data_IF_881752334360
#
_entry.id   IF_881752334360
#
_cell.length_a   1.000
_cell.length_b   1.000
_cell.length_c   1.000
_cell.angle_alpha   90.00
_cell.angle_beta   90.00
_cell.angle_gamma   90.00
#
_symmetry.space_group_name_H-M   'P 1'
#
loop_
_entity.id
_entity.type
_entity.pdbx_description
1 polymer ?
#
# COMPACT_ATOMS: atom_id res chain seq x y z
N UNK A 1 -68.14 -2.82 -51.61
CA UNK A 1 -69.36 -3.70 -50.51
C UNK A 1 -68.16 -3.39 -49.37
N UNK A 2 -68.83 -3.03 -48.30
CA UNK A 2 -68.53 -2.78 -46.76
C UNK A 2 -67.31 -2.36 -45.86
N UNK A 3 -67.20 -0.80 -46.25
CA UNK A 3 -66.51 -0.11 -45.39
C UNK A 3 -67.16 -0.47 -43.84
N UNK A 4 -65.96 -0.76 -43.34
CA UNK A 4 -65.79 -1.00 -41.58
C UNK A 4 -64.46 0.15 -40.73
N UNK A 5 -65.07 1.09 -40.33
CA UNK A 5 -64.33 2.00 -39.37
C UNK A 5 -63.88 1.27 -38.50
N UNK A 6 -62.70 1.92 -37.63
CA UNK A 6 -62.06 1.51 -36.85
C UNK A 6 -61.98 2.51 -35.73
N UNK A 7 -62.46 3.32 -34.93
CA UNK A 7 -62.29 4.11 -33.61
C UNK A 7 -60.87 3.87 -32.84
N UNK A 8 -60.39 4.66 -33.10
CA UNK A 8 -58.92 4.91 -32.04
C UNK A 8 -59.33 5.61 -30.85
N UNK A 9 -59.45 4.60 -29.60
CA UNK A 9 -59.73 5.92 -28.40
C UNK A 9 -58.08 5.88 -27.81
N UNK A 10 -57.83 7.18 -27.63
CA UNK A 10 -57.11 7.65 -26.97
C UNK A 10 -56.78 7.51 -25.54
N UNK A 11 -56.38 6.60 -24.70
CA UNK A 11 -55.79 6.62 -23.51
C UNK A 11 -54.48 7.66 -23.12
N UNK A 12 -55.29 8.68 -22.00
CA UNK A 12 -54.01 9.13 -21.95
C UNK A 12 -53.37 8.80 -20.79
N UNK A 13 -52.21 8.52 -20.95
CA UNK A 13 -51.50 8.24 -19.81
C UNK A 13 -51.06 9.37 -19.12
N UNK A 14 -51.39 9.33 -17.76
CA UNK A 14 -51.43 10.52 -16.66
C UNK A 14 -49.55 9.97 -16.33
N UNK A 15 -48.68 10.91 -16.24
CA UNK A 15 -47.12 10.96 -15.52
C UNK A 15 -47.42 11.79 -14.72
N UNK A 16 -47.66 11.06 -13.39
CA UNK A 16 -47.33 11.49 -12.12
C UNK A 16 -45.68 11.47 -11.87
N UNK A 17 -45.64 12.87 -12.21
CA UNK A 17 -44.31 13.07 -11.72
C UNK A 17 -43.86 13.04 -10.19
N UNK A 18 -43.31 12.51 -9.81
CA UNK A 18 -42.95 11.87 -8.37
C UNK A 18 -41.69 12.81 -7.62
N UNK A 19 -41.42 13.77 -7.36
CA UNK A 19 -40.63 15.06 -6.97
C UNK A 19 -39.88 14.37 -5.63
N UNK A 20 -39.01 13.49 -5.73
CA UNK A 20 -38.26 12.50 -4.85
C UNK A 20 -37.48 14.01 -4.39
N UNK A 21 -37.23 14.61 -3.01
CA UNK A 21 -36.59 15.53 -2.55
C UNK A 21 -35.56 15.02 -2.60
N UNK A 22 -34.42 16.32 -3.35
CA UNK A 22 -33.19 15.61 -3.54
C UNK A 22 -32.67 15.92 -1.59
N UNK A 23 -32.67 14.59 -0.78
CA UNK A 23 -32.02 15.17 0.29
C UNK A 23 -30.25 15.23 0.00
N UNK A 24 -30.11 16.67 0.37
CA UNK A 24 -29.13 16.96 0.90
C UNK A 24 -28.13 16.30 1.15
N UNK A 25 -27.48 15.41 1.40
CA UNK A 25 -26.51 14.43 2.28
C UNK A 25 -25.78 15.69 2.52
N UNK A 26 -25.97 16.50 3.58
CA UNK A 26 -24.56 17.41 4.04
C UNK A 26 -23.79 16.24 4.14
N UNK A 27 -22.49 16.18 3.57
CA UNK A 27 -21.08 15.94 4.52
C UNK A 27 -21.14 16.25 5.73
N UNK A 28 -20.79 15.68 6.49
CA UNK A 28 -20.80 15.80 7.97
C UNK A 28 -19.44 16.67 7.66
N UNK A 29 -19.29 17.84 7.72
CA UNK A 29 -18.00 19.18 7.56
C UNK A 29 -17.27 18.51 8.86
N UNK A 30 -16.42 18.15 8.58
CA UNK A 30 -15.25 17.85 10.37
C UNK A 30 -15.58 19.26 10.93
N UNK A 31 -15.71 18.98 11.83
CA UNK A 31 -16.03 20.62 13.18
C UNK A 31 -14.92 20.99 13.74
N UNK A 32 -13.51 19.81 13.52
CA UNK A 32 -12.58 20.26 13.79
C UNK A 32 -11.61 20.33 12.58
N UNK A 33 -9.92 21.36 13.22
CA UNK A 33 -9.16 21.41 12.28
C UNK A 33 -7.75 21.27 12.81
N UNK A 34 -7.38 20.00 12.70
CA UNK A 34 -5.74 20.28 12.66
C UNK A 34 -4.98 20.60 11.87
N UNK A 35 -4.14 21.68 12.37
CA UNK A 35 -2.61 21.84 11.84
C UNK A 35 -1.47 21.79 13.39
N UNK A 36 -0.46 20.58 12.12
CA UNK A 36 1.08 20.32 12.78
C UNK A 36 1.87 21.51 13.13
N UNK A 37 2.56 20.97 14.67
CA UNK A 37 3.36 22.45 14.60
C UNK A 37 4.53 22.29 13.60
N UNK A 38 5.18 21.05 12.60
CA UNK A 38 5.49 21.25 12.14
C UNK A 38 4.80 20.83 10.51
N UNK A 39 4.81 20.86 9.48
CA UNK A 39 4.11 20.92 8.01
C UNK A 39 4.80 19.33 7.70
N UNK A 40 5.78 19.31 7.81
CA UNK A 40 6.07 17.79 7.92
C UNK A 40 5.62 16.52 8.69
N UNK A 41 5.19 17.19 9.73
CA UNK A 41 4.61 16.15 10.26
C UNK A 41 6.04 15.39 11.55
N UNK A 42 7.06 15.56 11.23
CA UNK A 42 8.69 14.88 11.68
C UNK A 42 9.31 16.14 12.52
N UNK A 43 9.64 15.66 13.62
CA UNK A 43 9.96 16.50 15.17
C UNK A 43 11.43 15.69 15.24
N UNK A 44 12.81 16.17 15.98
CA UNK A 44 13.39 15.48 16.27
C UNK A 44 13.25 14.93 17.98
N UNK A 45 14.49 14.22 17.84
CA UNK A 45 13.99 13.41 19.73
C UNK A 45 14.02 14.56 20.63
N UNK A 46 13.55 14.30 21.50
CA UNK A 46 12.51 15.03 22.40
C UNK A 46 12.25 16.41 22.49
N UNK A 47 12.46 16.78 21.12
CA UNK A 47 10.99 18.28 20.70
C UNK A 47 9.33 17.68 20.75
N UNK A 48 8.77 18.81 20.96
CA UNK A 48 7.64 18.62 21.39
C UNK A 48 7.01 18.97 20.05
N UNK A 49 6.01 17.69 19.84
CA UNK A 49 5.13 17.16 18.51
C UNK A 49 4.00 17.57 19.05
N UNK A 50 2.98 18.01 17.95
CA UNK A 50 1.96 18.51 18.35
C UNK A 50 0.63 18.90 17.34
N UNK A 51 0.09 19.78 17.40
CA UNK A 51 -1.37 19.99 16.57
C UNK A 51 -1.89 21.12 17.71
N UNK A 52 -1.76 22.33 16.63
CA UNK A 52 -3.17 23.46 16.82
C UNK A 52 -4.02 22.68 16.05
N UNK A 53 -5.62 22.79 17.16
CA UNK A 53 -6.72 22.29 17.30
C UNK A 53 -7.86 23.55 17.20
N UNK A 54 -8.63 23.63 15.70
CA UNK A 54 -9.28 24.84 16.36
C UNK A 54 -10.78 24.18 15.56
N UNK A 55 -11.79 24.85 16.08
CA UNK A 55 -13.64 24.53 16.01
C UNK A 55 -13.39 25.29 14.71
N UNK A 56 -14.55 24.88 13.90
CA UNK A 56 -15.19 25.28 12.35
C UNK A 56 -16.57 25.79 13.08
N UNK A 57 -16.66 27.17 12.40
CA UNK A 57 -17.67 27.90 12.95
C UNK A 57 -19.55 27.26 13.05
N UNK A 58 -19.88 26.85 14.38
CA UNK A 58 -20.81 26.56 14.19
C UNK A 58 -20.98 25.14 14.80
N UNK A 59 -19.54 24.36 15.15
CA UNK A 59 -19.84 23.48 15.96
C UNK A 59 -20.39 22.54 17.10
N UNK A 60 -20.83 21.78 16.89
CA UNK A 60 -21.97 20.81 17.90
C UNK A 60 -21.31 20.59 19.32
N UNK A 61 -20.31 20.10 19.11
CA UNK A 61 -19.28 20.02 20.19
C UNK A 61 -17.86 20.53 20.82
N UNK A 62 -17.73 21.29 21.94
CA UNK A 62 -16.38 21.79 22.19
C UNK A 62 -15.39 21.29 23.51
N UNK A 63 -15.93 19.75 23.66
CA UNK A 63 -15.31 19.22 24.48
C UNK A 63 -15.05 17.65 23.93
N UNK A 64 -13.47 17.39 23.98
CA UNK A 64 -13.05 16.15 23.24
C UNK A 64 -12.06 15.58 24.24
N UNK A 65 -11.71 14.39 24.24
CA UNK A 65 -11.26 13.49 24.71
C UNK A 65 -9.73 13.08 23.35
N UNK A 66 -8.62 12.98 23.69
CA UNK A 66 -7.44 12.20 23.11
C UNK A 66 -6.48 11.67 23.64
N UNK A 67 -6.09 10.75 23.11
CA UNK A 67 -5.26 9.45 23.87
C UNK A 67 -4.36 9.31 22.37
N UNK A 68 -2.71 9.63 23.21
CA UNK A 68 -1.64 9.86 22.16
C UNK A 68 -0.90 8.54 22.77
N UNK A 69 -0.89 7.53 21.31
CA UNK A 69 -0.18 6.32 21.73
C UNK A 69 1.25 6.17 20.58
N UNK A 70 2.49 6.07 21.23
CA UNK A 70 3.64 5.78 21.07
C UNK A 70 3.62 4.07 19.92
N UNK A 71 4.28 4.37 18.66
CA UNK A 71 3.86 3.48 17.63
C UNK A 71 2.73 2.37 17.46
N UNK A 72 1.53 3.52 17.68
CA UNK A 72 0.26 3.17 17.97
C UNK A 72 -0.41 1.43 18.54
N UNK A 73 0.72 1.61 19.53
CA UNK A 73 0.35 0.34 20.93
C UNK A 73 0.52 1.08 22.42
N UNK A 74 1.51 1.50 22.84
CA UNK A 74 1.48 2.21 24.31
C UNK A 74 0.58 3.67 24.20
N UNK A 75 -0.10 3.66 25.23
CA UNK A 75 -0.32 5.10 25.59
C UNK A 75 0.43 5.76 26.49
N UNK A 76 1.02 6.96 25.85
CA UNK A 76 1.73 7.11 27.22
C UNK A 76 1.13 9.12 27.35
N UNK A 77 -0.23 9.61 27.09
CA UNK A 77 -0.67 10.62 27.51
C UNK A 77 -2.06 10.37 26.83
N UNK A 78 -3.16 11.03 27.62
CA UNK A 78 -4.47 11.23 27.52
C UNK A 78 -4.43 12.75 28.15
N UNK A 79 -5.71 13.36 27.47
CA UNK A 79 -6.00 14.50 28.02
C UNK A 79 -7.63 15.03 27.41
N UNK A 80 -7.74 15.97 27.62
CA UNK A 80 -9.03 16.64 27.07
C UNK A 80 -9.23 17.54 26.39
N UNK A 81 -9.72 18.56 25.23
CA UNK A 81 -9.68 19.82 24.29
C UNK A 81 -10.84 19.77 25.10
N UNK A 82 -10.92 21.32 25.77
CA UNK A 82 -12.06 22.33 25.60
C UNK A 82 -11.46 23.47 24.46
N UNK A 83 -12.65 23.52 23.88
CA UNK A 83 -12.44 24.48 22.39
C UNK A 83 -13.45 25.48 22.45
N UNK A 84 -13.97 25.64 23.86
CA UNK A 84 -14.84 27.05 23.95
C UNK A 84 -14.40 28.18 23.77
N UNK A 85 -12.67 28.51 24.11
CA UNK A 85 -12.38 29.38 23.31
C UNK A 85 -11.79 30.07 21.84
N UNK A 86 -12.68 28.49 21.34
CA UNK A 86 -12.11 28.12 19.71
C UNK A 86 -10.96 27.56 19.24
N UNK A 87 -9.88 27.75 20.33
CA UNK A 87 -8.71 26.74 20.03
C UNK A 87 -8.22 25.81 21.49
N UNK A 88 -7.24 24.85 21.05
CA UNK A 88 -6.61 24.06 21.90
C UNK A 88 -5.30 23.65 21.48
N UNK A 89 -4.49 22.34 22.10
CA UNK A 89 -3.38 22.01 21.73
C UNK A 89 -3.93 20.52 22.37
N UNK A 90 -2.96 19.66 21.11
CA UNK A 90 -2.47 18.22 21.69
C UNK A 90 -1.20 18.18 21.42
N UNK A 91 -0.29 17.86 22.12
CA UNK A 91 1.02 17.66 22.52
C UNK A 91 1.92 16.68 23.15
N UNK A 92 2.79 15.82 23.00
CA UNK A 92 3.20 14.94 23.14
C UNK A 92 4.80 15.07 22.90
N UNK A 93 5.83 14.65 23.81
CA UNK A 93 7.16 14.53 23.70
C UNK A 93 7.58 12.78 23.86
N UNK A 94 8.81 12.93 23.31
CA UNK A 94 9.23 11.39 22.94
C UNK A 94 10.70 11.42 22.99
N UNK A 95 11.59 11.06 23.88
CA UNK A 95 13.39 10.46 23.57
C UNK A 95 13.21 10.00 22.81
N UNK A 96 12.77 9.04 22.16
CA UNK A 96 13.19 7.82 21.80
C UNK A 96 12.54 7.69 20.14
N UNK A 97 13.10 7.30 19.00
CA UNK A 97 12.89 7.02 17.72
C UNK A 97 11.22 6.57 17.97
N UNK A 98 9.86 7.33 17.34
CA UNK A 98 8.77 6.35 17.38
C UNK A 98 8.33 7.42 16.53
N UNK A 99 6.98 6.61 15.83
CA UNK A 99 5.46 7.20 15.55
C UNK A 99 4.99 7.55 16.83
N UNK A 100 4.18 8.80 16.50
CA UNK A 100 2.99 9.03 17.41
C UNK A 100 1.77 8.95 16.69
N UNK A 101 0.49 8.02 17.29
CA UNK A 101 -0.86 8.08 16.50
C UNK A 101 -1.64 8.21 17.98
N UNK A 102 -2.53 9.75 17.18
CA UNK A 102 -3.69 10.34 18.29
C UNK A 102 -4.73 9.69 17.77
N UNK A 103 -6.02 9.39 18.60
CA UNK A 103 -7.07 9.10 18.58
C UNK A 103 -7.57 10.46 19.41
N UNK A 104 -8.76 11.11 18.55
CA UNK A 104 -9.81 12.33 19.35
C UNK A 104 -10.87 11.54 19.23
N UNK A 105 -11.75 11.90 20.34
CA UNK A 105 -13.06 10.95 20.41
C UNK A 105 -13.80 12.46 20.63
N UNK A 106 -15.31 12.30 20.49
CA UNK A 106 -16.22 13.76 20.75
C UNK A 106 -16.98 12.94 22.48
N UNK A 107 -15.88 14.52 23.05
CA UNK A 107 -17.14 14.13 24.52
C UNK A 107 -18.47 14.42 24.46
N UNK A 108 -19.38 14.97 23.77
CA UNK A 108 -20.95 15.22 23.45
C UNK A 108 -20.93 14.31 22.68
N UNK A 109 -22.55 13.73 23.52
CA UNK A 109 -23.44 12.88 22.82
C UNK A 109 -23.70 13.04 21.32
N UNK A 110 -23.36 11.93 20.38
CA UNK A 110 -23.84 11.80 18.86
C UNK A 110 -25.18 11.68 19.17
N UNK A 111 -26.05 13.15 18.29
CA UNK A 111 -27.26 12.82 17.82
C UNK A 111 -27.68 11.60 17.07
N UNK A 112 -26.39 11.23 16.37
CA UNK A 112 -26.45 9.60 15.90
C UNK A 112 -26.75 8.35 16.32
N UNK A 113 -26.60 8.85 18.09
CA UNK A 113 -26.41 7.41 18.85
C UNK A 113 -27.95 7.02 19.66
N UNK A 114 -29.04 7.95 18.73
CA UNK A 114 -30.44 7.27 19.06
C UNK A 114 -31.27 6.50 18.11
N UNK A 115 -31.01 5.93 17.62
CA UNK A 115 -31.54 4.68 16.56
C UNK A 115 -30.79 3.64 16.58
N UNK A 116 -30.34 2.64 17.54
CA UNK A 116 -30.38 1.33 16.98
C UNK A 116 -30.77 0.55 18.33
N UNK A 117 -31.86 -0.06 18.01
CA UNK A 117 -32.08 -1.41 19.07
C UNK A 117 -32.25 -2.03 17.98
N UNK A 118 -30.71 -2.96 17.91
CA UNK A 118 -30.46 -4.02 17.69
C UNK A 118 -28.77 -4.47 18.38
N UNK A 119 -28.56 -5.29 18.99
CA UNK A 119 -27.50 -6.04 19.09
C UNK A 119 -26.16 -5.14 19.70
N UNK A 120 -26.01 -4.69 21.26
CA UNK A 120 -24.67 -4.18 21.81
C UNK A 120 -24.17 -5.30 21.84
N UNK A 121 -23.12 -5.55 20.80
CA UNK A 121 -21.68 -5.76 20.94
C UNK A 121 -21.16 -4.54 20.85
N UNK A 122 -20.17 -4.19 21.95
CA UNK A 122 -19.16 -2.88 22.13
C UNK A 122 -18.40 -2.76 21.34
N UNK A 123 -19.32 -1.91 20.00
CA UNK A 123 -17.90 -1.35 19.04
C UNK A 123 -17.61 0.23 19.80
N UNK A 124 -16.17 -0.07 19.89
CA UNK A 124 -15.89 1.78 20.55
C UNK A 124 -16.17 2.26 19.29
N UNK A 125 -16.42 4.00 19.90
CA UNK A 125 -16.93 4.60 19.08
C UNK A 125 -16.05 4.74 17.78
N UNK A 126 -16.07 5.02 17.06
CA UNK A 126 -15.21 5.67 15.93
C UNK A 126 -14.88 6.97 16.08
N UNK A 127 -13.58 7.06 16.03
CA UNK A 127 -12.92 8.69 16.46
C UNK A 127 -13.06 10.00 15.14
N UNK A 128 -13.66 10.60 16.36
CA UNK A 128 -13.39 11.94 14.89
C UNK A 128 -12.48 12.50 14.21
N UNK A 129 -11.34 12.04 14.65
CA UNK A 129 -9.81 12.08 13.68
C UNK A 129 -8.88 11.31 14.58
N UNK A 130 -7.82 10.57 13.52
CA UNK A 130 -6.78 10.23 14.00
C UNK A 130 -5.87 11.05 12.88
N UNK A 131 -4.64 11.14 13.89
CA UNK A 131 -3.48 12.33 13.84
C UNK A 131 -2.08 11.20 13.80
N UNK A 132 -1.12 11.55 13.15
CA UNK A 132 0.21 10.63 12.99
C UNK A 132 1.44 12.10 13.10
N UNK A 133 2.12 11.92 13.83
CA UNK A 133 3.63 12.39 13.86
C UNK A 133 4.92 11.31 14.23
N UNK A 134 6.26 11.77 13.58
CA UNK A 134 7.08 10.98 13.22
C UNK A 134 8.18 11.69 14.26
N UNK A 135 8.74 10.89 15.23
CA UNK A 135 10.02 11.54 16.18
C UNK A 135 11.42 10.67 16.04
N UNK A 136 12.32 11.45 14.96
CA UNK A 136 13.17 11.13 14.36
C UNK A 136 13.37 9.70 13.89
N UNK A 137 12.40 9.20 13.01
CA UNK A 137 12.29 8.00 12.38
C UNK A 137 13.09 7.53 11.57
N UNK A 138 14.19 8.45 10.89
CA UNK A 138 15.66 7.99 10.49
C UNK A 138 16.46 7.17 11.45
N UNK A 139 15.95 7.54 12.85
CA UNK A 139 16.94 6.21 13.47
C UNK A 139 16.18 5.18 14.18
N UNK A 140 15.31 5.19 13.60
CA UNK A 140 14.18 3.87 13.77
C UNK A 140 15.27 2.74 13.68
N UNK A 141 15.00 1.57 14.23
CA UNK A 141 15.74 0.37 13.85
C UNK A 141 15.14 -0.95 13.84
N UNK A 142 15.24 -2.56 13.08
CA UNK A 142 14.53 -3.58 13.20
C UNK A 142 14.08 -3.67 14.37
N UNK A 143 13.15 -4.29 14.85
CA UNK A 143 12.92 -5.22 16.04
C UNK A 143 13.89 -6.13 16.66
N UNK A 144 14.18 -6.89 15.58
CA UNK A 144 15.02 -7.77 15.98
C UNK A 144 16.13 -8.30 14.77
N UNK A 145 17.22 -8.50 14.72
CA UNK A 145 18.37 -9.05 14.19
C UNK A 145 17.97 -9.67 12.99
N UNK A 146 18.47 -9.63 11.59
CA UNK A 146 18.27 -10.70 10.77
C UNK A 146 18.86 -11.76 10.74
N UNK A 147 17.98 -13.12 10.71
CA UNK A 147 18.79 -14.31 10.83
C UNK A 147 19.88 -14.60 10.59
N UNK A 148 20.75 -15.30 11.31
CA UNK A 148 22.24 -15.84 10.54
C UNK A 148 22.70 -16.72 9.27
N UNK A 149 21.68 -17.54 8.69
CA UNK A 149 21.85 -18.42 7.79
C UNK A 149 20.51 -17.47 6.73
N UNK A 150 20.06 -16.40 7.02
CA UNK A 150 19.22 -15.17 6.03
C UNK A 150 19.59 -15.88 4.49
N UNK A 151 20.87 -15.50 4.19
CA UNK A 151 21.79 -15.22 2.76
C UNK A 151 22.06 -16.44 2.31
N UNK A 152 22.20 -17.55 2.98
CA UNK A 152 22.20 -19.19 2.87
C UNK A 152 20.93 -19.57 2.21
N UNK A 153 19.74 -19.49 3.34
CA UNK A 153 18.38 -19.97 3.18
C UNK A 153 18.47 -19.49 1.38
N UNK A 154 18.36 -17.84 0.74
CA UNK A 154 17.65 -17.54 0.08
C UNK A 154 18.42 -18.03 -1.22
N UNK A 155 19.72 -18.51 -1.00
CA UNK A 155 20.37 -18.78 -1.86
C UNK A 155 20.12 -20.19 -2.32
N UNK A 156 19.77 -20.88 -1.45
CA UNK A 156 19.19 -22.38 -1.60
C UNK A 156 17.88 -22.07 -2.36
N UNK A 157 17.26 -21.31 -2.31
CA UNK A 157 15.92 -21.08 -3.08
C UNK A 157 15.50 -21.01 -4.34
N UNK A 158 16.67 -19.55 -4.39
CA UNK A 158 16.99 -19.50 -6.08
C UNK A 158 17.82 -20.36 -6.49
N UNK A 159 18.97 -20.94 -6.05
CA UNK A 159 19.68 -22.24 -6.94
C UNK A 159 18.33 -22.99 -7.16
N UNK A 160 17.22 -23.66 -6.27
CA UNK A 160 16.28 -24.55 -7.00
C UNK A 160 15.81 -23.96 -8.02
N UNK A 161 15.03 -22.58 -7.85
CA UNK A 161 14.14 -21.94 -9.15
C UNK A 161 15.13 -21.50 -10.59
N UNK A 162 16.49 -21.47 -10.05
CA UNK A 162 17.01 -21.70 -12.15
C UNK A 162 17.41 -23.28 -12.29
N UNK A 163 17.36 -24.07 -11.95
CA UNK A 163 17.18 -25.68 -12.59
C UNK A 163 15.86 -25.69 -13.23
N UNK A 164 14.34 -24.63 -12.98
CA UNK A 164 13.59 -25.12 -13.32
C UNK A 164 12.83 -24.19 -14.86
N UNK A 165 13.18 -24.56 -15.94
CA UNK A 165 12.89 -23.95 -17.39
C UNK A 165 11.43 -23.10 -17.05
N UNK A 166 11.84 -21.73 -17.53
CA UNK A 166 10.76 -20.69 -17.50
C UNK A 166 10.02 -21.37 -18.32
N UNK A 167 9.62 -22.08 -19.86
CA UNK A 167 8.39 -22.79 -19.94
C UNK A 167 7.24 -21.51 -20.35
N UNK A 168 7.39 -20.41 -21.25
CA UNK A 168 6.68 -19.33 -21.06
C UNK A 168 5.14 -19.54 -22.10
N UNK A 169 4.51 -19.61 -21.37
CA UNK A 169 3.19 -19.55 -22.70
C UNK A 169 1.91 -18.72 -22.33
N UNK A 170 1.80 -17.91 -23.68
CA UNK A 170 1.54 -16.94 -23.98
C UNK A 170 -0.26 -17.13 -24.83
N UNK A 171 -0.78 -16.62 -24.49
CA UNK A 171 -2.15 -16.38 -25.03
C UNK A 171 -2.43 -14.99 -25.71
N UNK A 172 -2.83 -14.44 -26.67
CA UNK A 172 -3.51 -13.27 -27.01
C UNK A 172 -4.74 -13.15 -26.32
N UNK A 173 -5.29 -11.82 -25.94
CA UNK A 173 -6.23 -11.41 -25.41
C UNK A 173 -6.75 -10.09 -25.54
N UNK A 174 -7.47 -9.42 -25.80
CA UNK A 174 -8.09 -8.11 -26.59
C UNK A 174 -7.53 -7.15 -25.09
N UNK A 175 -6.43 -5.97 -25.85
CA UNK A 175 -6.38 -4.92 -25.15
C UNK A 175 -7.06 -3.85 -24.37
N UNK A 176 -7.93 -4.25 -26.06
CA UNK A 176 -9.23 -2.65 -26.07
C UNK A 176 -8.95 -1.46 -26.84
N UNK A 177 -7.05 -1.37 -26.56
CA UNK A 177 -6.31 -0.32 -27.52
C UNK A 177 -5.22 -1.42 -28.42
N UNK A 178 -5.39 -0.65 -29.67
CA UNK A 178 -5.54 -0.95 -31.05
C UNK A 178 -3.39 -0.54 -31.30
N UNK A 179 -2.86 -0.13 -29.78
CA UNK A 179 -1.27 0.18 -30.20
C UNK A 179 -0.88 -0.56 -28.86
N UNK A 180 -1.98 -1.82 -28.30
CA UNK A 180 -1.37 -2.46 -27.39
C UNK A 180 -1.58 -3.94 -27.68
N UNK A 181 -0.58 -4.86 -27.83
CA UNK A 181 -0.22 -6.29 -27.52
C UNK A 181 -0.70 -6.63 -25.75
N UNK A 182 -1.75 -7.39 -25.82
CA UNK A 182 -2.15 -8.01 -24.66
C UNK A 182 -1.89 -9.46 -24.44
N UNK A 183 -1.43 -10.18 -23.42
CA UNK A 183 -1.53 -11.16 -23.39
C UNK A 183 -1.86 -12.23 -21.95
N UNK A 184 -1.81 -13.07 -21.26
CA UNK A 184 -2.51 -13.90 -20.17
C UNK A 184 -0.73 -14.60 -20.31
N UNK A 185 -0.10 -14.52 -19.37
CA UNK A 185 1.20 -15.00 -19.41
C UNK A 185 1.37 -16.18 -18.06
N UNK A 186 1.62 -17.73 -18.59
CA UNK A 186 1.85 -18.43 -17.85
C UNK A 186 3.23 -19.09 -17.97
N UNK A 187 4.07 -18.81 -16.39
CA UNK A 187 5.43 -19.72 -16.40
C UNK A 187 5.78 -20.41 -15.37
N UNK A 188 6.90 -21.69 -15.99
CA UNK A 188 6.73 -22.30 -14.75
C UNK A 188 7.70 -21.63 -13.03
N UNK A 189 7.14 -22.10 -11.98
CA UNK A 189 8.62 -21.70 -11.11
C UNK A 189 8.46 -22.67 -10.24
N UNK A 190 8.94 -23.22 -9.08
CA UNK A 190 8.94 -24.02 -7.77
C UNK A 190 7.83 -24.63 -7.64
N UNK A 191 7.23 -26.07 -7.91
CA UNK A 191 6.10 -26.29 -7.46
C UNK A 191 4.97 -25.70 -7.77
N UNK A 192 4.91 -24.65 -8.63
CA UNK A 192 3.75 -23.92 -8.83
C UNK A 192 4.35 -22.82 -10.38
N UNK A 193 3.46 -21.79 -10.51
CA UNK A 193 3.29 -21.01 -11.68
C UNK A 193 3.49 -19.44 -11.37
N UNK A 194 3.75 -18.61 -12.34
CA UNK A 194 3.77 -17.25 -12.37
C UNK A 194 2.69 -17.28 -13.55
N UNK A 195 1.65 -16.12 -13.05
CA UNK A 195 0.71 -15.82 -13.92
C UNK A 195 0.71 -14.35 -14.01
N UNK A 196 -0.06 -14.01 -15.09
CA UNK A 196 -0.36 -12.33 -15.29
C UNK A 196 -1.03 -11.93 -16.64
N UNK A 197 -0.71 -10.83 -16.58
CA UNK A 197 -1.27 -9.65 -17.78
C UNK A 197 0.54 -9.48 -18.74
N UNK A 198 0.76 -9.43 -19.30
CA UNK A 198 1.89 -9.07 -20.04
C UNK A 198 1.55 -8.22 -21.54
N UNK A 199 1.48 -6.83 -20.97
CA UNK A 199 1.11 -6.21 -22.43
C UNK A 199 2.40 -5.06 -22.55
N UNK A 200 2.18 -4.70 -24.27
CA UNK A 200 3.43 -4.11 -24.89
C UNK A 200 3.01 -3.12 -25.89
N UNK A 201 4.03 -2.44 -26.17
CA UNK A 201 3.58 -1.54 -27.61
C UNK A 201 3.49 -2.38 -28.90
N UNK A 202 2.09 -2.41 -29.83
CA UNK A 202 1.97 -3.22 -30.90
C UNK A 202 3.92 -2.73 -31.97
N UNK A 203 4.04 -1.72 -31.97
CA UNK A 203 5.21 -0.99 -32.53
C UNK A 203 6.46 -2.20 -32.31
N UNK A 204 6.82 -2.50 -33.19
CA UNK A 204 8.12 -3.42 -32.71
C UNK A 204 9.59 -2.35 -32.19
N UNK A 205 10.12 -3.24 -31.32
CA UNK A 205 10.84 -1.90 -30.25
C UNK A 205 11.28 -3.14 -29.16
N UNK A 206 12.50 -2.07 -28.31
CA UNK A 206 13.00 -2.89 -27.09
C UNK A 206 12.34 -1.40 -26.10
N UNK A 207 12.02 -2.07 -25.25
CA UNK A 207 11.22 -1.17 -24.11
C UNK A 207 11.66 -1.39 -22.54
N UNK A 208 12.31 -0.33 -22.08
CA UNK A 208 11.68 -0.55 -20.43
C UNK A 208 10.91 -1.40 -20.11
N UNK A 209 11.34 -2.01 -19.16
CA UNK A 209 10.09 -3.02 -18.32
C UNK A 209 10.08 -2.41 -16.61
N UNK A 210 8.23 -3.03 -16.69
CA UNK A 210 7.45 -2.27 -15.53
C UNK A 210 6.80 -3.65 -15.71
N UNK A 211 7.32 -4.06 -13.52
CA UNK A 211 6.84 -5.00 -13.25
C UNK A 211 5.97 -4.74 -11.86
N UNK A 212 4.60 -4.77 -11.96
CA UNK A 212 3.53 -4.54 -11.08
C UNK A 212 3.29 -5.95 -10.08
N UNK A 213 3.04 -5.89 -9.20
CA UNK A 213 2.95 -6.63 -8.43
C UNK A 213 1.09 -6.43 -7.54
N UNK A 214 0.63 -7.50 -7.37
CA UNK A 214 -0.64 -7.54 -6.74
C UNK A 214 -0.82 -7.16 -5.20
N UNK A 215 -1.60 -6.41 -4.88
CA UNK A 215 -2.06 -6.05 -3.09
C UNK A 215 -2.54 -7.30 -2.60
N UNK A 216 -3.11 -7.28 -1.06
CA UNK A 216 -3.41 -8.07 -0.60
C UNK A 216 -5.02 -8.68 -0.88
N UNK A 217 -5.30 -9.93 -1.04
CA UNK A 217 -6.55 -10.31 -1.62
C UNK A 217 -6.77 -11.54 -2.54
N UNK A 218 -7.47 -12.14 -2.94
CA UNK A 218 -7.50 -12.79 -3.64
C UNK A 218 -8.65 -12.45 -4.99
N UNK A 219 -8.28 -12.18 -5.91
CA UNK A 219 -9.33 -10.97 -6.85
C UNK A 219 -8.37 -11.13 -8.43
N UNK A 220 -8.94 -11.08 -9.35
CA UNK A 220 -8.77 -11.08 -10.69
C UNK A 220 -7.98 -9.36 -11.09
N UNK A 221 -6.93 -9.71 -11.67
CA UNK A 221 -6.02 -8.56 -12.04
C UNK A 221 -6.74 -7.78 -12.89
N UNK A 222 -6.95 -6.66 -13.86
CA UNK A 222 -7.62 -5.82 -14.30
C UNK A 222 -6.33 -5.06 -15.23
N UNK A 223 -6.82 -6.00 -16.57
CA UNK A 223 -5.78 -5.47 -17.85
C UNK A 223 -5.70 -4.15 -18.30
N UNK A 224 -6.36 -3.35 -17.70
CA UNK A 224 -6.34 -1.96 -17.98
C UNK A 224 -4.95 -0.75 -17.59
N UNK A 225 -4.20 -1.63 -16.29
CA UNK A 225 -2.77 -0.98 -15.37
C UNK A 225 -1.70 -1.16 -16.84
N UNK A 226 -1.82 -2.53 -16.94
CA UNK A 226 -1.16 -2.98 -17.82
C UNK A 226 -0.95 -2.59 -19.38
N UNK A 227 -1.97 -2.14 -20.04
CA UNK A 227 -2.40 -1.55 -21.04
C UNK A 227 -2.09 0.14 -21.01
N UNK A 228 -2.66 0.63 -20.23
CA UNK A 228 -1.95 2.10 -19.67
C UNK A 228 -0.84 2.24 -19.90
N UNK A 229 0.09 1.31 -19.11
CA UNK A 229 1.50 1.71 -19.09
C UNK A 229 2.44 1.32 -20.57
N UNK A 230 1.77 -0.39 -21.10
CA UNK A 230 2.17 -0.13 -22.49
C UNK A 230 2.01 0.67 -23.52
N UNK A 231 0.53 1.53 -23.59
CA UNK A 231 0.45 2.98 -24.46
C UNK A 231 1.40 3.83 -24.43
N UNK A 232 2.00 4.01 -22.87
CA UNK A 232 3.03 4.68 -22.79
C UNK A 232 3.91 5.01 -22.98
N UNK A 233 4.45 3.12 -23.69
CA UNK A 233 5.76 2.95 -24.36
C UNK A 233 6.86 1.65 -22.91
N UNK A 234 6.10 1.27 -22.11
CA UNK A 234 6.73 0.13 -21.18
C UNK A 234 6.28 -1.21 -21.77
N UNK A 235 7.38 -2.37 -21.58
CA UNK A 235 6.95 -3.09 -21.02
C UNK A 235 6.67 -3.66 -19.95
N UNK A 236 4.77 -3.96 -19.96
CA UNK A 236 4.54 -4.20 -18.60
C UNK A 236 3.78 -5.79 -18.07
N UNK A 237 4.69 -6.00 -16.95
CA UNK A 237 3.87 -7.24 -16.53
C UNK A 237 3.45 -7.20 -14.93
N UNK A 238 2.31 -7.58 -15.16
CA UNK A 238 1.28 -7.23 -14.35
C UNK A 238 1.13 -8.80 -13.26
N UNK A 239 1.51 -9.17 -12.15
CA UNK A 239 1.97 -10.77 -11.93
C UNK A 239 0.78 -10.49 -11.04
N UNK A 240 0.03 -11.93 -11.09
CA UNK A 240 -0.85 -12.83 -9.77
C UNK A 240 0.34 -13.08 -8.26
N UNK A 241 -0.38 -13.07 -7.51
CA UNK A 241 0.91 -13.08 -6.55
C UNK A 241 0.12 -14.43 -5.78
N UNK A 242 -0.85 -15.43 -6.49
CA UNK A 242 -1.54 -16.53 -5.66
C UNK A 242 -1.54 -18.06 -6.89
N UNK A 243 -0.22 -18.12 -8.27
CA UNK A 243 -0.61 -18.97 -9.17
C UNK A 243 -2.16 -18.69 -9.87
N UNK A 244 -2.99 -18.07 -9.60
CA UNK A 244 -4.01 -17.95 -10.87
C UNK A 244 -4.34 -17.10 -11.92
N UNK A 245 -4.80 -18.07 -12.90
CA UNK A 245 -4.99 -17.10 -13.82
C UNK A 245 -5.47 -15.92 -13.48
N UNK A 246 -5.04 -14.89 -14.19
CA UNK A 246 -4.86 -13.37 -14.22
C UNK A 246 -6.93 -12.83 -13.80
N UNK A 247 -7.32 -13.77 -14.66
CA UNK A 247 -8.90 -13.49 -14.64
C UNK A 247 -9.86 -13.93 -13.48
N UNK A 248 -9.13 -14.66 -12.90
CA UNK A 248 -9.89 -15.59 -11.71
C UNK A 248 -9.75 -15.08 -10.44
N UNK A 249 -10.60 -14.88 -9.59
CA UNK A 249 -11.15 -14.23 -8.24
C UNK A 249 -11.23 -15.07 -6.97
N UNK A 250 -10.83 -16.93 -7.29
CA UNK A 250 -11.29 -17.57 -6.11
C UNK A 250 -9.99 -18.67 -6.93
N UNK A 251 -9.92 -19.87 -5.55
CA UNK A 251 -8.75 -20.85 -6.00
C UNK A 251 -8.07 -20.67 -4.49
N UNK A 252 -7.85 -19.98 -4.02
CA UNK A 252 -6.97 -19.77 -3.00
C UNK A 252 -7.53 -18.73 -1.58
N UNK A 253 -7.75 -19.74 -0.13
CA UNK A 253 -8.31 -19.39 0.71
C UNK A 253 -7.88 -17.64 0.87
N UNK A 254 -8.72 -17.10 1.65
CA UNK A 254 -8.43 -15.49 1.93
C UNK A 254 -8.03 -15.92 2.62
N UNK A 255 -6.87 -16.50 3.73
CA UNK A 255 -6.01 -16.60 4.86
C UNK A 255 -4.92 -17.48 4.75
N UNK A 256 -4.87 -17.43 3.34
CA UNK A 256 -2.96 -17.56 2.50
C UNK A 256 -2.09 -17.54 3.31
N UNK A 257 -1.92 -16.55 3.71
CA UNK A 257 -0.82 -15.94 4.57
C UNK A 257 -0.43 -16.77 5.78
N UNK A 258 -1.77 -17.65 6.39
CA UNK A 258 -1.19 -18.50 7.18
C UNK A 258 -0.70 -19.87 6.84
N UNK A 259 -0.65 -20.17 5.54
CA UNK A 259 -0.05 -21.33 4.48
C UNK A 259 1.12 -21.88 5.16
N UNK A 260 1.67 -22.56 6.06
CA UNK A 260 3.03 -22.53 5.98
C UNK A 260 3.68 -22.33 6.62
N UNK A 261 3.36 -21.52 7.58
CA UNK A 261 3.95 -20.46 8.36
C UNK A 261 4.52 -20.23 9.79
N UNK A 262 4.62 -21.59 9.95
CA UNK A 262 5.67 -23.22 11.02
C UNK A 262 6.75 -23.43 10.57
N UNK A 263 6.92 -23.05 9.10
CA UNK A 263 8.02 -23.60 8.45
C UNK A 263 8.46 -22.61 7.45
N UNK A 264 9.83 -22.21 7.07
CA UNK A 264 10.32 -21.37 6.34
C UNK A 264 10.22 -21.70 4.73
N UNK A 265 10.34 -23.30 4.79
CA UNK A 265 10.03 -23.87 3.55
C UNK A 265 8.78 -24.31 2.78
N UNK A 266 8.05 -24.32 3.45
CA UNK A 266 6.63 -24.31 3.53
C UNK A 266 6.02 -22.92 3.48
N UNK A 267 6.04 -22.08 3.83
CA UNK A 267 5.45 -20.82 3.98
C UNK A 267 4.66 -20.25 2.37
N UNK A 268 3.42 -19.78 2.87
CA UNK A 268 3.12 -19.33 1.18
C UNK A 268 3.71 -17.74 0.34
N UNK A 269 4.48 -17.52 1.46
CA UNK A 269 5.28 -16.44 1.18
C UNK A 269 6.68 -16.52 0.21
N UNK A 270 7.08 -18.06 0.68
CA UNK A 270 8.37 -18.94 -0.02
C UNK A 270 7.70 -18.92 -1.43
N UNK A 271 6.80 -19.35 -2.20
CA UNK A 271 6.02 -19.41 -3.21
C UNK A 271 6.32 -18.17 -4.11
N UNK A 272 5.55 -17.16 -3.39
CA UNK A 272 5.45 -15.83 -4.12
C UNK A 272 6.16 -15.65 -4.28
N UNK A 273 7.24 -15.06 -3.13
CA UNK A 273 8.45 -14.54 -4.06
C UNK A 273 9.62 -15.04 -4.94
N UNK A 274 9.47 -16.49 -4.77
CA UNK A 274 9.43 -17.17 -6.02
C UNK A 274 9.55 -17.00 -7.45
N UNK A 275 8.30 -17.08 -6.86
CA UNK A 275 7.25 -16.97 -8.73
C UNK A 275 7.49 -14.78 -9.15
N UNK A 276 7.66 -14.11 -8.07
CA UNK A 276 8.06 -12.57 -8.39
C UNK A 276 9.49 -12.58 -8.94
N UNK A 277 10.63 -13.31 -8.00
CA UNK A 277 11.64 -13.47 -8.91
C UNK A 277 11.79 -14.01 -9.91
N UNK A 278 10.83 -15.00 -10.44
CA UNK A 278 10.85 -15.76 -12.13
C UNK A 278 10.08 -14.79 -12.87
N UNK A 279 9.06 -13.63 -12.50
CA UNK A 279 9.03 -13.09 -13.37
C UNK A 279 9.68 -11.39 -13.64
N UNK A 280 10.79 -11.42 -12.71
CA UNK A 280 11.98 -10.62 -13.42
C UNK A 280 12.82 -11.26 -14.17
N UNK A 281 13.14 -12.68 -13.97
CA UNK A 281 14.18 -13.40 -14.82
C UNK A 281 13.02 -13.69 -16.51
N UNK A 282 11.80 -14.06 -16.44
CA UNK A 282 11.04 -13.97 -17.64
C UNK A 282 11.55 -12.47 -18.52
N UNK A 283 11.07 -11.77 -17.62
CA UNK A 283 11.30 -10.16 -18.49
C UNK A 283 12.73 -9.92 -18.99
N UNK A 284 13.72 -10.61 -18.25
CA UNK A 284 15.37 -10.51 -18.49
C UNK A 284 15.53 -11.68 -19.85
N UNK A 285 14.44 -12.17 -20.01
CA UNK A 285 14.91 -13.39 -21.34
C UNK A 285 14.53 -12.73 -22.66
N UNK A 286 13.44 -11.62 -22.73
CA UNK A 286 12.47 -11.07 -23.99
C UNK A 286 13.49 -10.48 -24.75
N UNK A 287 13.26 -10.92 -25.94
CA UNK A 287 13.82 -10.08 -26.94
C UNK A 287 13.45 -8.32 -27.35
N UNK A 288 12.30 -8.25 -26.81
CA UNK A 288 11.83 -6.60 -26.88
C UNK A 288 11.88 -5.90 -25.03
N UNK A 289 12.63 -7.01 -24.11
CA UNK A 289 13.12 -6.17 -23.41
C UNK A 289 14.34 -5.03 -23.68
N UNK A 290 14.68 -3.89 -23.14
CA UNK A 290 15.48 -2.68 -24.01
C UNK A 290 17.07 -3.27 -23.33
N UNK A 291 17.28 -4.75 -22.22
CA UNK A 291 18.16 -5.24 -21.59
C UNK A 291 19.36 -4.33 -20.66
N UNK A 292 18.43 -3.44 -19.98
CA UNK A 292 18.89 -2.04 -18.89
C UNK A 292 17.43 -1.87 -17.74
N UNK A 293 16.64 -1.64 -17.72
CA UNK A 293 15.69 -1.17 -17.17
C UNK A 293 14.35 -1.80 -16.92
N UNK A 294 14.48 -2.25 -15.20
CA UNK A 294 13.01 -2.75 -15.10
C UNK A 294 13.02 -2.21 -13.42
N UNK A 295 11.82 -1.78 -13.57
CA UNK A 295 11.29 -1.39 -12.71
C UNK A 295 10.21 -1.84 -11.45
N UNK A 296 10.08 -1.71 -10.57
CA UNK A 296 9.33 -3.20 -9.83
C UNK A 296 8.41 -1.79 -8.98
N UNK A 297 7.18 -2.24 -8.93
CA UNK A 297 5.79 -1.52 -8.61
C UNK A 297 4.62 -2.09 -7.70
N UNK A 298 4.77 -1.35 -6.77
CA UNK A 298 3.12 -2.04 -6.03
C UNK A 298 2.85 -1.34 -4.80
N UNK A 299 1.42 -1.60 -4.43
CA UNK A 299 1.10 -1.41 -3.14
C UNK A 299 1.09 -2.17 -2.16
N UNK A 300 1.02 -1.93 -0.76
CA UNK A 300 0.88 -2.64 0.34
C UNK A 300 1.50 -4.15 0.14
N UNK A 301 0.57 -5.10 -0.51
CA UNK A 301 1.53 -6.53 -0.54
C UNK A 301 2.49 -6.35 -1.83
N UNK A 302 1.95 -5.99 -2.40
CA UNK A 302 2.35 -5.96 -3.97
C UNK A 302 3.67 -4.79 -3.43
N UNK A 303 4.03 -3.98 -2.78
CA UNK A 303 5.25 -3.20 -2.02
C UNK A 303 5.99 -3.87 -1.45
N UNK A 304 5.33 -4.53 -0.53
CA UNK A 304 6.36 -5.77 -0.07
C UNK A 304 7.25 -7.31 -0.48
N UNK A 305 6.13 -7.18 -1.97
CA UNK A 305 6.60 -8.24 -3.10
C UNK A 305 7.97 -7.24 -3.61
N UNK A 306 7.99 -6.07 -4.00
CA UNK A 306 8.58 -5.16 -5.02
C UNK A 306 9.71 -5.04 -4.18
N UNK A 307 9.96 -4.95 -3.02
CA UNK A 307 11.06 -4.64 -1.97
C UNK A 307 11.66 -6.11 -1.70
N UNK A 308 10.95 -7.21 -1.37
CA UNK A 308 12.10 -8.26 -1.83
C UNK A 308 12.64 -8.98 -2.53
N UNK A 309 11.82 -8.65 -3.99
CA UNK A 309 12.19 -9.13 -5.40
C UNK A 309 13.32 -8.47 -5.48
N UNK A 310 13.36 -7.09 -5.22
CA UNK A 310 14.60 -6.33 -5.45
C UNK A 310 15.80 -6.76 -4.72
N UNK A 311 15.65 -6.90 -3.63
CA UNK A 311 16.86 -7.69 -2.70
C UNK A 311 17.37 -8.79 -3.36
N UNK A 312 16.22 -9.92 -3.60
CA UNK A 312 17.12 -10.79 -4.09
C UNK A 312 17.45 -10.65 -5.46
N UNK A 313 17.26 -9.84 -6.25
CA UNK A 313 17.85 -9.34 -7.80
C UNK A 313 18.76 -8.15 -7.82
N UNK A 314 19.13 -7.79 -6.59
CA UNK A 314 20.17 -6.92 -7.05
C UNK A 314 20.69 -6.00 -7.66
N UNK A 315 21.26 -7.13 -8.92
CA UNK A 315 21.73 -6.34 -9.91
C UNK A 315 20.98 -6.19 -10.95
N UNK A 316 19.83 -6.52 -11.38
CA UNK A 316 18.60 -6.62 -12.04
C UNK A 316 17.43 -5.81 -12.39
N UNK A 317 18.03 -4.56 -11.09
CA UNK A 317 16.51 -3.64 -11.29
C UNK A 317 16.78 -2.53 -11.00
N UNK A 318 16.18 -1.51 -11.72
CA UNK A 318 16.89 -0.02 -12.05
C UNK A 318 16.49 0.92 -11.02
N UNK A 319 15.35 0.19 -10.62
CA UNK A 319 14.25 1.15 -9.48
C UNK A 319 13.38 0.35 -8.86
N UNK A 320 12.65 1.32 -7.59
CA UNK A 320 11.83 0.37 -6.67
C UNK A 320 10.77 1.62 -5.99
N UNK A 321 9.48 1.74 -6.82
CA UNK A 321 8.55 2.85 -6.37
C UNK A 321 7.38 2.36 -5.39
N UNK A 322 7.39 1.92 -4.31
CA UNK A 322 6.14 1.63 -3.76
C UNK A 322 5.64 2.18 -2.74
N UNK A 323 4.44 2.30 -2.37
CA UNK A 323 3.08 2.67 -1.85
C UNK A 323 2.59 1.89 -0.58
N UNK A 324 3.13 2.61 0.35
CA UNK A 324 2.97 1.55 2.00
C UNK A 324 2.65 0.21 1.80
N UNK A 325 4.21 0.05 1.56
CA UNK A 325 4.78 -1.14 1.06
C UNK A 325 4.24 -2.38 3.31
N UNK A 326 3.54 -3.12 2.81
CA UNK A 326 2.94 -4.43 3.78
C UNK A 326 4.26 -5.28 4.36
N UNK A 327 3.48 -5.82 5.60
CA UNK A 327 5.03 -6.83 6.02
C UNK A 327 6.09 -6.83 6.72
N UNK A 328 5.94 -5.09 7.02
CA UNK A 328 7.58 -4.55 7.48
C UNK A 328 7.56 -4.43 9.03
N UNK A 329 9.05 -5.40 9.87
CA UNK A 329 9.20 -5.15 10.90
C UNK A 329 8.20 -6.00 11.73
N UNK A 330 8.03 -7.42 10.94
CA UNK A 330 7.15 -8.60 11.44
C UNK A 330 6.74 -8.57 12.85
N UNK A 331 8.37 -8.58 13.42
CA UNK A 331 8.59 -9.00 15.09
C UNK A 331 8.10 -7.83 16.12
N UNK A 332 7.97 -6.54 15.14
CA UNK A 332 7.64 -5.13 15.96
C UNK A 332 6.39 -5.23 17.17
N UNK A 333 5.65 -5.79 16.94
CA UNK A 333 4.29 -6.41 17.88
C UNK A 333 5.05 -6.41 19.21
N UNK A 334 5.95 -7.57 19.36
CA UNK A 334 6.55 -7.90 20.54
C UNK A 334 7.52 -6.62 21.06
N UNK A 335 7.88 -5.93 20.39
CA UNK A 335 8.97 -4.96 20.74
C UNK A 335 7.99 -3.34 21.13
N UNK A 336 6.86 -3.23 21.47
CA UNK A 336 6.29 -2.28 21.51
C UNK A 336 5.65 -1.42 20.36
N UNK A 337 5.62 -2.29 18.71
CA UNK A 337 4.92 -1.76 17.96
C UNK A 337 3.75 -2.21 17.04
N UNK A 338 3.00 -1.18 16.65
CA UNK A 338 1.60 -2.00 16.44
C UNK A 338 1.83 -3.16 15.27
N UNK A 339 1.35 -4.61 15.50
CA UNK A 339 1.17 -5.26 14.13
C UNK A 339 0.41 -5.23 13.00
N UNK A 340 1.13 -4.98 11.76
CA UNK A 340 0.85 -4.80 10.47
C UNK A 340 0.17 -6.50 9.63
N UNK A 341 -0.22 -6.21 8.60
CA UNK A 341 -0.36 -7.33 8.01
C UNK A 341 0.76 -7.74 7.37
N UNK A 342 0.73 -9.55 7.13
CA UNK A 342 -0.23 -10.18 7.41
C UNK A 342 -0.54 -10.76 8.77
N UNK A 343 -0.43 -9.76 9.87
CA UNK A 343 -0.98 -9.90 11.23
C UNK A 343 -0.22 -11.72 11.68
N UNK A 344 1.11 -11.67 11.72
CA UNK A 344 1.51 -13.00 12.58
C UNK A 344 1.47 -13.26 13.57
N UNK A 345 0.47 -14.30 14.28
CA UNK A 345 0.64 -14.34 15.25
C UNK A 345 1.51 -14.36 16.43
N UNK A 346 1.37 -13.91 17.02
CA UNK A 346 2.56 -12.79 18.00
C UNK A 346 2.79 -14.11 18.96
N UNK A 347 1.83 -14.81 19.63
CA UNK A 347 1.55 -16.28 20.33
C UNK A 347 2.25 -16.89 20.43
N UNK A 348 2.96 -17.26 19.12
CA UNK A 348 2.95 -18.52 18.40
C UNK A 348 4.91 -18.35 18.15
N UNK A 349 5.99 -18.66 18.81
CA UNK A 349 7.47 -18.62 18.18
C UNK A 349 7.93 -18.83 17.49
N UNK A 350 7.27 -20.21 16.71
CA UNK A 350 8.03 -20.45 15.41
C UNK A 350 7.33 -19.98 14.14
N UNK A 351 6.26 -19.52 14.23
CA UNK A 351 5.61 -18.66 13.41
C UNK A 351 6.66 -17.14 13.51
N UNK A 352 6.57 -16.50 14.60
CA UNK A 352 7.31 -15.32 14.37
C UNK A 352 8.84 -15.53 14.15
N UNK A 353 9.83 -16.87 14.34
CA UNK A 353 11.09 -16.88 13.92
C UNK A 353 10.78 -16.96 12.22
N UNK A 354 10.15 -17.63 11.63
CA UNK A 354 9.96 -18.18 10.24
C UNK A 354 9.55 -16.95 9.91
N UNK A 355 8.48 -15.71 10.25
CA UNK A 355 8.18 -14.51 9.47
C UNK A 355 9.56 -13.74 9.69
N UNK A 356 10.80 -13.59 10.06
CA UNK A 356 11.72 -12.80 9.60
C UNK A 356 12.40 -13.37 8.14
N UNK A 357 12.34 -14.28 7.95
CA UNK A 357 12.58 -14.82 6.78
C UNK A 357 11.95 -14.39 5.17
N UNK A 358 10.69 -13.43 5.74
CA UNK A 358 10.00 -13.10 4.86
C UNK A 358 9.59 -11.40 5.08
N UNK A 359 10.17 -10.85 6.05
CA UNK A 359 10.43 -9.40 6.29
C UNK A 359 11.32 -8.42 4.92
N UNK A 360 10.78 -7.41 4.72
CA UNK A 360 11.10 -6.99 3.63
C UNK A 360 12.42 -5.84 4.52
N UNK A 361 12.43 -5.79 5.70
CA UNK A 361 13.10 -5.12 6.31
C UNK A 361 14.93 -6.06 6.43
N UNK A 362 14.51 -6.99 6.18
CA UNK A 362 15.52 -8.30 6.45
C UNK A 362 16.49 -8.51 4.49
N UNK A 363 15.44 -7.70 3.87
CA UNK A 363 16.18 -7.46 2.05
C UNK A 363 16.23 -6.14 1.57
N UNK A 364 16.35 -5.13 2.62
CA UNK A 364 16.27 -3.94 2.57
C UNK A 364 17.89 -3.54 2.12
N UNK A 365 18.89 -4.15 3.06
CA UNK A 365 20.44 -4.00 3.02
C UNK A 365 20.96 -4.77 1.82
N UNK A 366 20.11 -5.34 0.79
CA UNK A 366 20.20 -6.05 -0.34
C UNK A 366 19.85 -4.92 -1.35
N UNK A 367 18.65 -4.06 -1.27
CA UNK A 367 18.15 -3.60 -2.48
C UNK A 367 19.56 -1.71 -2.51
N UNK A 368 20.14 -2.11 -4.24
CA UNK A 368 20.81 -1.17 -4.00
C UNK A 368 20.31 -0.35 -5.36
N UNK A 369 19.56 -0.38 -6.16
CA UNK A 369 18.30 0.15 -6.45
C UNK A 369 17.74 1.38 -5.96
N UNK A 370 17.78 2.88 -6.22
CA UNK A 370 17.40 3.97 -6.11
C UNK A 370 15.79 3.74 -6.26
N UNK A 371 15.53 3.95 -5.15
CA UNK A 371 13.78 3.31 -4.46
C UNK A 371 13.08 4.51 -3.46
N UNK A 372 11.62 5.16 -3.90
CA UNK A 372 11.13 5.49 -3.51
C UNK A 372 9.86 4.84 -2.45
N UNK A 373 9.93 5.25 -1.58
CA UNK A 373 8.77 4.35 -0.53
C UNK A 373 7.55 5.51 0.07
N UNK A 374 6.00 5.26 0.19
CA UNK A 374 5.31 5.66 0.32
C UNK A 374 5.24 5.44 2.02
N UNK A 375 5.24 6.38 3.15
CA UNK A 375 4.60 5.88 4.05
C UNK A 375 3.45 7.09 4.64
N UNK A 376 2.25 6.03 4.74
CA UNK A 376 0.80 6.73 5.57
C UNK A 376 1.27 7.01 7.09
N UNK A 377 0.77 8.14 7.87
CA UNK A 377 1.04 8.32 9.52
C UNK A 377 0.43 7.40 10.61
N UNK A 378 -1.11 7.58 9.45
CA UNK A 378 -1.92 7.12 10.35
C UNK A 378 -2.12 5.50 9.70
N UNK A 379 -1.47 4.69 9.10
CA UNK A 379 -2.02 3.73 8.74
C UNK A 379 -1.24 2.45 9.56
N UNK A 380 -2.48 1.72 9.72
CA UNK A 380 -2.70 0.20 10.37
C UNK A 380 -2.74 -0.75 10.33
N UNK A 381 -2.40 -0.90 8.83
CA UNK A 381 -2.37 -2.15 7.96
C UNK A 381 -0.65 -2.30 7.73
N UNK A 382 0.02 -1.41 7.04
CA UNK A 382 1.86 -1.35 7.23
C UNK A 382 1.90 -0.22 7.74
N UNK A 383 1.79 -0.88 9.64
CA UNK A 383 2.49 0.42 10.12
C UNK A 383 3.66 1.79 10.12
N UNK A 384 4.09 2.98 9.80
CA UNK A 384 5.03 3.46 9.87
C UNK A 384 5.84 3.17 10.06
N UNK A 385 6.09 2.93 11.40
CA UNK A 385 7.38 2.52 12.41
C UNK A 385 8.28 1.32 11.64
N UNK A 386 7.48 0.64 10.59
CA UNK A 386 7.84 -0.98 10.27
C UNK A 386 8.71 -0.52 9.17
N UNK A 387 7.88 0.67 8.11
CA UNK A 387 8.22 1.18 6.99
C UNK A 387 9.64 2.24 7.00
N UNK A 388 9.28 3.29 8.07
CA UNK A 388 11.11 3.92 8.44
C UNK A 388 11.94 3.29 8.39
N UNK A 389 11.78 1.67 9.29
CA UNK A 389 12.76 0.49 9.36
C UNK A 389 13.40 0.17 8.28
N UNK A 390 12.86 -0.12 7.15
CA UNK A 390 13.15 -1.05 5.64
C UNK A 390 13.33 0.71 5.35
N UNK A 391 13.36 2.30 5.16
CA UNK A 391 13.47 2.90 4.80
C UNK A 391 15.12 3.00 5.20
N UNK A 392 15.58 2.78 6.72
CA UNK A 392 16.54 3.07 7.13
C UNK A 392 17.76 2.17 6.38
N UNK A 393 17.50 1.04 6.54
CA UNK A 393 18.02 -0.11 5.99
C UNK A 393 18.62 -0.25 4.63
N UNK A 394 17.59 0.26 3.87
CA UNK A 394 17.85 0.49 2.25
C UNK A 394 19.39 0.87 1.88
N UNK A 395 20.42 0.38 1.26
CA UNK A 395 21.30 0.30 0.63
C UNK A 395 21.61 1.35 -0.19
N UNK A 396 20.93 1.36 -1.29
CA UNK A 396 20.93 2.04 -2.10
C UNK A 396 20.38 3.39 -2.04
N UNK A 397 20.71 4.19 -3.05
CA UNK A 397 19.52 6.10 -3.38
C UNK A 397 18.72 5.70 -3.09
N UNK A 398 17.74 6.84 -2.08
CA UNK A 398 16.09 6.20 -1.11
C UNK A 398 15.65 7.64 -1.17
N UNK A 399 14.05 7.61 -1.31
CA UNK A 399 13.23 8.65 -0.79
C UNK A 399 12.85 8.34 -0.24
N UNK A 400 11.92 8.80 0.91
CA UNK A 400 10.60 8.58 1.25
C UNK A 400 9.90 9.18 1.15
N UNK A 401 8.43 9.70 0.79
CA UNK A 401 7.44 10.11 0.72
C UNK A 401 6.73 10.43 1.78
N UNK A 402 6.31 11.11 3.11
CA UNK A 402 5.81 11.48 3.78
C UNK A 402 4.14 11.88 3.51
N UNK A 403 3.02 10.34 3.80
CA UNK A 403 1.77 11.09 3.70
C UNK A 403 1.29 11.00 5.21
N UNK A 404 1.15 12.56 5.48
CA UNK A 404 0.71 12.54 7.18
C UNK A 404 -0.50 12.11 8.01
N UNK A 405 -1.63 12.47 6.55
CA UNK A 405 -3.11 11.95 7.02
C UNK A 405 -3.57 11.16 6.09
N UNK A 406 -2.70 10.25 5.67
CA UNK A 406 -2.65 8.76 4.77
C UNK A 406 -3.38 8.15 6.19
N UNK A 407 -4.32 7.35 5.97
CA UNK A 407 -4.56 5.84 6.32
C UNK A 407 -4.33 5.28 5.29
N UNK A 408 -4.20 3.46 5.64
CA UNK A 408 -4.32 1.94 4.43
C UNK A 408 -5.05 2.47 2.99
N UNK A 409 -4.01 3.15 1.77
CA UNK A 409 -4.37 2.81 0.46
C UNK A 409 -5.91 3.93 0.36
N UNK A 410 -5.57 5.20 1.00
CA UNK A 410 -6.21 6.41 1.14
C UNK A 410 -6.03 7.05 -0.17
N UNK A 411 -6.08 6.94 -1.49
CA UNK A 411 -5.75 7.19 -2.85
C UNK A 411 -6.48 8.39 -3.08
N UNK A 412 -6.75 9.43 -2.25
CA UNK A 412 -7.06 10.46 -2.76
C UNK A 412 -6.29 12.07 -2.90
N UNK A 413 -6.51 12.65 -3.82
CA UNK A 413 -5.60 13.80 -4.14
C UNK A 413 -4.83 14.36 -2.78
N UNK A 414 -5.76 14.67 -1.63
CA UNK A 414 -5.38 15.36 -0.47
C UNK A 414 -4.50 14.31 0.42
N UNK A 415 -5.04 12.78 -0.16
CA UNK A 415 -4.14 12.34 1.16
C UNK A 415 -3.12 11.54 0.80
N UNK A 416 -2.70 11.10 -0.73
CA UNK A 416 -1.77 10.56 -1.42
C UNK A 416 -1.26 11.19 -2.37
N UNK A 417 -1.70 12.57 -2.64
CA UNK A 417 -1.00 13.00 -3.99
C UNK A 417 0.27 13.27 -4.05
N UNK A 418 0.89 13.36 -2.58
CA UNK A 418 2.57 13.55 -2.90
C UNK A 418 3.65 12.18 -3.70
N UNK A 419 2.37 11.58 -3.04
CA UNK A 419 3.14 9.90 -3.54
C UNK A 419 2.92 9.93 -5.21
N UNK A 420 1.40 9.93 -5.60
CA UNK A 420 0.75 9.85 -6.77
C UNK A 420 1.98 10.85 -7.76
N UNK A 421 2.05 12.16 -7.75
CA UNK A 421 3.02 12.97 -8.34
C UNK A 421 4.31 12.54 -8.53
N UNK A 422 4.92 11.73 -7.34
CA UNK A 422 6.21 11.66 -6.99
C UNK A 422 6.42 10.39 -8.00
N UNK A 423 5.68 9.17 -8.28
CA UNK A 423 5.30 7.88 -8.76
C UNK A 423 5.48 8.27 -10.12
N UNK A 424 4.45 9.05 -10.68
CA UNK A 424 4.77 9.52 -11.66
C UNK A 424 5.71 10.26 -12.74
N UNK A 425 6.28 11.01 -11.95
CA UNK A 425 7.23 11.97 -12.41
C UNK A 425 8.42 10.91 -12.69
N UNK A 426 8.90 9.60 -11.75
CA UNK A 426 9.86 9.14 -11.50
C UNK A 426 9.59 8.34 -12.99
N UNK A 427 8.41 7.21 -13.00
CA UNK A 427 8.13 6.64 -13.91
C UNK A 427 8.49 7.05 -15.44
N UNK A 428 7.76 8.64 -15.36
CA UNK A 428 8.50 9.43 -16.80
C UNK A 428 9.83 9.52 -16.96
N UNK A 429 10.32 9.65 -15.88
CA UNK A 429 12.11 9.96 -16.48
C UNK A 429 12.74 8.68 -17.06
N UNK A 430 12.32 7.32 -16.09
CA UNK A 430 12.59 6.17 -16.24
C UNK A 430 12.17 5.43 -17.60
N UNK A 431 11.03 6.33 -17.92
CA UNK A 431 10.55 5.53 -19.48
C UNK A 431 11.60 5.78 -20.38
N UNK A 432 12.50 7.30 -20.34
CA UNK A 432 12.86 8.09 -20.81
C UNK A 432 14.70 7.61 -21.38
N UNK A 433 14.83 6.72 -20.03
CA UNK A 433 16.36 6.38 -19.88
C UNK A 433 17.01 7.36 -18.71
N UNK A 434 16.56 7.89 -18.09
CA UNK A 434 16.92 8.79 -17.00
C UNK A 434 17.19 8.60 -15.94
N UNK A 435 18.02 9.20 -14.97
CA UNK A 435 18.23 8.61 -13.40
C UNK A 435 17.50 9.39 -12.66
N UNK A 436 16.68 8.50 -11.66
CA UNK A 436 15.89 9.41 -10.46
C UNK A 436 17.30 10.09 -9.54
N UNK A 437 16.96 11.41 -9.05
CA UNK A 437 17.93 12.49 -8.02
C UNK A 437 16.85 11.92 -6.87
N UNK A 438 17.62 11.31 -5.84
CA UNK A 438 16.46 11.31 -4.71
C UNK A 438 17.32 12.21 -3.93
N UNK A 439 16.82 12.43 -2.41
CA UNK A 439 16.80 13.03 -1.56
C UNK A 439 17.88 12.52 -0.79
N UNK A 440 17.85 11.76 -0.50
CA UNK A 440 18.10 10.62 0.91
C UNK A 440 17.53 10.71 2.35
N UNK A 441 16.48 11.31 2.12
CA UNK A 441 15.64 11.21 3.47
C UNK A 441 14.42 11.52 2.53
N UNK A 442 13.38 12.35 3.89
CA UNK A 442 12.41 12.48 3.35
C UNK A 442 11.94 13.57 2.24
N UNK A 443 11.24 13.27 1.25
CA UNK A 443 11.10 14.62 -0.02
C UNK A 443 10.40 15.63 0.58
N UNK A 444 11.93 16.62 0.21
CA UNK A 444 11.54 18.09 0.56
C UNK A 444 9.78 18.71 -0.21
N UNK A 445 8.80 18.56 0.56
CA UNK A 445 7.35 18.87 -0.32
C UNK A 445 7.26 19.60 -0.97
N UNK A 446 6.87 19.23 -1.80
CA UNK A 446 7.33 20.14 -3.39
C UNK A 446 5.62 21.06 -3.41
N UNK A 447 6.46 22.24 -2.74
CA UNK A 447 5.44 23.34 -3.03
C UNK A 447 4.66 23.28 -4.01
N UNK A 448 3.16 23.75 -3.66
CA UNK A 448 1.64 23.48 -4.34
C UNK A 448 1.84 24.36 -5.74
#
# INVERSE_FOLDING_TARGET
MFLKSFQAAARGVLIVLVVIPASLFASAQHQLRFVPFHSSGIYNRGEVAGWNVVTTPGAACLHYDYTVKENNQAIIKTGQLDLTSGSAKIEAQVNEPAMLYVEVEAGCPSAAAADTTSNKQSARPVPEAILGAAIAPTLLKPSVPRPADFDAFWRSKLKLLRRIPIDPQLTPVSSGDPAVDLYTVKLRSVDSHVQGYLARPVKPGKYPALILYQYAGVYALKPAESVKHAAEGWLTFDVDSHDLPPTQATGVPTNYFTIGNHDRNQSYFLDMYLRDTRAVEYIRSRPDWDGKTIVLMGTSMGGQQSLVTAGLNRKHITAVIVDEPSGADTNGNLHGRKAGYPYWPSDDPQVMETSRYFDPVNFASHIKAPTILAVGFIDTTAPPAGLWTVFNQLAGPKEIVPMIDSAHNNKTPDKQGNYIRRSKQALAILLHGGRLNLSGGPSSGLSQ
#
